data_IF_936408198856
#
_entry.id   IF_936408198856
#
_cell.length_a   1.000
_cell.length_b   1.000
_cell.length_c   1.000
_cell.angle_alpha   90.00
_cell.angle_beta   90.00
_cell.angle_gamma   90.00
#
_symmetry.space_group_name_H-M   'P 1'
#
loop_
_entity.id
_entity.type
_entity.pdbx_description
1 polymer ?
#
# COMPACT_ATOMS: atom_id res chain seq x y z
N UNK A 1 13.80 -20.36 -10.93
CA UNK A 1 15.32 -20.62 -11.30
C UNK A 1 15.20 -20.82 -12.98
N UNK A 2 14.44 -20.99 -13.84
CA UNK A 2 14.76 -21.20 -15.42
C UNK A 2 15.06 -19.65 -15.66
N UNK A 3 14.85 -18.78 -15.68
CA UNK A 3 15.15 -17.45 -16.54
C UNK A 3 16.85 -17.02 -16.87
N UNK A 4 17.54 -17.09 -15.65
CA UNK A 4 18.79 -16.90 -15.65
C UNK A 4 19.35 -18.33 -16.46
N UNK A 5 19.26 -19.25 -16.22
CA UNK A 5 19.89 -20.50 -16.76
C UNK A 5 19.93 -20.05 -18.16
N UNK A 6 18.38 -19.88 -18.90
CA UNK A 6 18.21 -19.61 -20.18
C UNK A 6 19.06 -18.42 -21.11
N UNK A 7 19.00 -17.27 -19.92
CA UNK A 7 19.96 -16.26 -20.82
C UNK A 7 21.70 -16.80 -20.74
N UNK A 8 21.93 -17.53 -20.01
CA UNK A 8 23.57 -18.41 -20.00
C UNK A 8 23.69 -19.28 -21.02
N UNK A 9 22.35 -20.08 -21.44
CA UNK A 9 22.53 -20.97 -22.14
C UNK A 9 22.47 -19.75 -23.64
N UNK A 10 21.80 -19.07 -23.68
CA UNK A 10 21.62 -18.08 -25.07
C UNK A 10 23.10 -17.45 -25.08
N UNK A 11 23.46 -16.87 -24.28
CA UNK A 11 24.65 -16.29 -24.76
C UNK A 11 25.85 -17.36 -24.83
N UNK A 12 25.86 -18.31 -24.37
CA UNK A 12 26.82 -19.34 -25.09
C UNK A 12 26.62 -19.71 -26.15
N UNK A 13 25.51 -20.19 -27.26
CA UNK A 13 24.91 -20.33 -28.26
C UNK A 13 25.28 -19.20 -29.51
N UNK A 14 25.38 -18.14 -28.85
CA UNK A 14 25.92 -16.42 -29.04
C UNK A 14 27.46 -16.83 -29.51
N UNK A 15 28.25 -17.01 -28.59
CA UNK A 15 29.61 -17.08 -28.44
C UNK A 15 29.88 -18.22 -29.94
N UNK A 16 29.31 -19.49 -29.82
CA UNK A 16 29.12 -20.54 -30.53
C UNK A 16 29.24 -19.87 -32.21
N UNK A 17 28.45 -19.54 -32.17
CA UNK A 17 28.07 -18.73 -33.84
C UNK A 17 29.05 -17.75 -34.21
N UNK A 18 29.94 -16.84 -33.46
CA UNK A 18 30.87 -16.22 -33.05
C UNK A 18 32.08 -17.11 -34.18
N UNK A 19 32.36 -18.10 -33.25
CA UNK A 19 33.65 -18.74 -33.54
C UNK A 19 33.43 -20.24 -34.45
N UNK A 20 32.25 -19.96 -35.34
CA UNK A 20 32.04 -21.21 -36.11
C UNK A 20 32.89 -21.15 -37.36
N UNK A 21 33.34 -22.14 -37.68
CA UNK A 21 34.26 -22.47 -39.12
C UNK A 21 33.64 -23.10 -39.95
N UNK A 22 32.69 -23.21 -40.47
CA UNK A 22 31.77 -24.00 -42.22
C UNK A 22 30.84 -23.48 -41.56
N UNK A 23 30.18 -22.75 -42.82
CA UNK A 23 28.74 -21.81 -42.95
C UNK A 23 27.74 -23.10 -42.68
N UNK A 24 27.87 -24.36 -42.99
CA UNK A 24 26.46 -24.97 -42.32
C UNK A 24 26.59 -25.06 -40.86
N UNK A 25 27.50 -25.02 -40.23
CA UNK A 25 27.07 -24.53 -38.67
C UNK A 25 26.94 -23.45 -38.20
N UNK A 26 27.38 -22.67 -39.10
CA UNK A 26 26.73 -20.98 -38.60
C UNK A 26 25.74 -21.11 -39.04
N UNK A 27 24.71 -21.57 -40.00
CA UNK A 27 23.18 -21.59 -40.01
C UNK A 27 22.49 -22.44 -39.04
N UNK A 28 23.31 -23.69 -38.59
CA UNK A 28 22.58 -24.45 -37.81
C UNK A 28 22.48 -24.29 -36.31
N UNK A 29 23.55 -23.10 -35.82
CA UNK A 29 23.62 -22.72 -34.56
C UNK A 29 23.51 -21.37 -34.66
N UNK A 30 22.57 -20.33 -35.49
CA UNK A 30 21.85 -19.53 -36.00
C UNK A 30 20.31 -19.24 -35.43
N UNK A 31 20.06 -21.13 -36.15
CA UNK A 31 18.69 -21.27 -36.02
C UNK A 31 18.66 -21.46 -34.21
N UNK A 32 19.40 -22.03 -33.24
CA UNK A 32 19.31 -22.57 -31.89
C UNK A 32 19.56 -21.12 -31.47
N UNK A 33 20.39 -20.27 -32.15
CA UNK A 33 20.09 -19.08 -30.91
C UNK A 33 19.12 -18.32 -30.96
N UNK A 34 18.67 -18.12 -32.06
CA UNK A 34 16.94 -17.52 -32.28
C UNK A 34 16.20 -18.09 -31.94
N UNK A 35 15.92 -19.14 -31.43
CA UNK A 35 15.05 -20.21 -31.04
C UNK A 35 15.25 -19.85 -29.13
N UNK A 36 16.51 -19.78 -28.81
CA UNK A 36 16.82 -20.06 -27.33
C UNK A 36 16.78 -18.38 -27.16
N UNK A 37 16.28 -17.49 -27.52
CA UNK A 37 16.34 -15.80 -27.38
C UNK A 37 14.48 -15.86 -27.47
N UNK A 38 14.05 -16.30 -28.46
CA UNK A 38 12.94 -16.57 -28.21
C UNK A 38 11.95 -16.90 -27.03
N UNK A 39 12.68 -17.93 -26.39
CA UNK A 39 12.32 -18.64 -25.06
C UNK A 39 12.69 -17.70 -23.77
N UNK A 40 14.00 -17.16 -23.83
CA UNK A 40 14.53 -16.01 -22.60
C UNK A 40 13.09 -14.70 -22.92
N UNK A 41 12.80 -14.49 -24.52
CA UNK A 41 11.75 -13.06 -23.98
C UNK A 41 10.53 -13.82 -23.74
N UNK A 42 10.28 -15.06 -23.68
CA UNK A 42 8.62 -15.12 -23.12
C UNK A 42 9.38 -15.61 -21.74
N UNK A 43 9.98 -16.25 -21.10
CA UNK A 43 10.16 -16.31 -19.42
C UNK A 43 10.55 -14.92 -19.06
N UNK A 44 11.28 -13.89 -19.50
CA UNK A 44 10.69 -12.78 -19.09
C UNK A 44 9.65 -12.06 -18.83
N UNK A 45 8.84 -12.40 -20.32
CA UNK A 45 6.86 -11.62 -20.07
C UNK A 45 6.67 -12.55 -19.01
N UNK A 46 6.70 -14.12 -18.64
CA UNK A 46 5.68 -14.66 -17.92
C UNK A 46 6.50 -14.40 -16.69
N UNK A 47 7.47 -14.07 -16.02
CA UNK A 47 8.17 -13.82 -14.51
C UNK A 47 7.41 -12.32 -14.35
N UNK A 48 7.37 -11.30 -15.01
CA UNK A 48 6.80 -9.61 -15.15
C UNK A 48 5.40 -10.55 -15.19
N UNK A 49 4.27 -10.84 -15.61
CA UNK A 49 2.83 -11.41 -15.56
C UNK A 49 3.09 -12.14 -14.02
N UNK A 50 3.37 -12.86 -13.82
CA UNK A 50 3.70 -13.41 -12.12
C UNK A 50 3.60 -12.46 -11.21
N UNK A 51 4.86 -11.60 -11.42
CA UNK A 51 5.30 -10.53 -10.28
C UNK A 51 3.87 -9.74 -10.30
N UNK A 52 3.18 -9.57 -11.22
CA UNK A 52 1.86 -8.98 -11.31
C UNK A 52 0.56 -9.30 -10.70
N UNK A 53 0.66 -10.75 -11.26
CA UNK A 53 -0.37 -11.42 -10.24
C UNK A 53 -0.24 -11.23 -8.93
N UNK A 54 1.18 -11.68 -8.40
CA UNK A 54 1.20 -11.68 -6.81
C UNK A 54 1.25 -10.30 -6.24
N UNK A 55 1.19 -9.33 -6.69
CA UNK A 55 1.50 -7.90 -6.47
C UNK A 55 -0.46 -8.22 -5.98
N UNK A 56 -1.01 -8.12 -7.25
CA UNK A 56 -2.54 -8.07 -7.28
C UNK A 56 -3.25 -8.72 -6.03
N UNK A 57 -2.45 -10.22 -5.92
CA UNK A 57 -3.26 -11.15 -5.16
C UNK A 57 -3.15 -10.82 -3.69
N UNK A 58 -1.82 -9.76 -3.38
CA UNK A 58 -1.33 -9.46 -1.93
C UNK A 58 -2.97 -7.89 -1.96
N UNK A 59 -2.66 -7.70 -2.97
CA UNK A 59 -3.46 -6.38 -2.50
C UNK A 59 -4.91 -6.92 -2.13
N UNK A 60 -5.59 -7.83 -3.04
CA UNK A 60 -6.67 -8.66 -3.06
C UNK A 60 -6.96 -8.88 -1.22
N UNK A 61 -5.74 -9.60 -1.08
CA UNK A 61 -5.96 -10.51 0.48
C UNK A 61 -6.16 -9.22 1.50
N UNK A 62 -5.12 -8.21 1.48
CA UNK A 62 -5.33 -6.95 2.30
C UNK A 62 -6.73 -6.15 2.10
N UNK A 63 -7.65 -6.27 1.00
CA UNK A 63 -9.05 -5.79 0.95
C UNK A 63 -9.98 -6.91 1.78
N UNK A 64 -9.56 -7.76 1.30
CA UNK A 64 -10.04 -9.14 2.34
C UNK A 64 -10.46 -9.24 3.55
N UNK A 65 -8.92 -9.00 4.24
CA UNK A 65 -8.51 -8.99 5.84
C UNK A 65 -9.01 -7.48 6.06
N UNK A 66 -9.00 -7.07 5.35
CA UNK A 66 -9.87 -5.67 6.36
C UNK A 66 -11.19 -5.13 6.20
N UNK A 67 -12.16 -5.52 5.30
CA UNK A 67 -12.76 -4.86 4.70
C UNK A 67 -13.82 -5.52 4.16
N UNK A 68 -15.07 -6.27 4.99
CA UNK A 68 -16.52 -5.33 4.89
C UNK A 68 -17.42 -6.11 3.67
N UNK A 69 -18.07 -7.14 3.93
CA UNK A 69 -19.26 -7.42 3.31
C UNK A 69 -20.16 -6.12 2.75
N UNK A 70 -19.59 -5.20 3.11
CA UNK A 70 -21.08 -3.80 2.39
C UNK A 70 -20.55 -3.26 1.31
N UNK A 71 -19.22 -3.76 0.94
CA UNK A 71 -18.55 -2.77 -0.38
C UNK A 71 -18.60 -3.56 -1.64
N UNK A 72 -19.15 -4.93 -1.97
CA UNK A 72 -19.53 -5.81 -3.31
C UNK A 72 -21.03 -5.72 -3.52
N UNK A 73 -21.85 -5.77 -2.61
CA UNK A 73 -23.22 -5.87 -3.43
C UNK A 73 -23.44 -4.61 -4.30
N UNK A 74 -22.92 -3.32 -3.99
CA UNK A 74 -22.69 -2.33 -4.67
C UNK A 74 -22.19 -1.67 -5.49
N UNK A 75 -21.45 -2.64 -5.85
CA UNK A 75 -20.34 -2.07 -6.90
C UNK A 75 -20.94 -3.17 -8.15
N UNK A 76 -21.44 -4.56 -7.54
CA UNK A 76 -22.10 -5.38 -9.02
C UNK A 76 -23.18 -4.40 -9.65
N UNK A 77 -24.11 -3.86 -9.21
CA UNK A 77 -25.70 -3.20 -10.18
C UNK A 77 -25.17 -1.62 -10.39
N UNK A 78 -23.45 -1.57 -10.87
CA UNK A 78 -23.55 -0.12 -11.02
C UNK A 78 -24.15 0.90 -10.70
N UNK A 79 -24.38 0.80 -9.55
CA UNK A 79 -24.98 2.23 -9.33
C UNK A 79 -24.27 2.71 -8.41
N UNK A 80 -23.33 3.64 -8.56
CA UNK A 80 -22.66 4.54 -8.02
C UNK A 80 -23.47 5.62 -6.59
N UNK A 81 -23.89 4.62 -5.48
CA UNK A 81 -24.52 5.22 -4.32
C UNK A 81 -23.54 5.50 -3.93
N UNK A 82 -23.01 6.93 -3.54
CA UNK A 82 -22.10 7.16 -2.56
C UNK A 82 -22.42 6.71 -1.10
N UNK A 83 -21.36 5.98 -0.16
CA UNK A 83 -21.50 5.79 1.10
C UNK A 83 -22.21 7.22 1.94
N UNK A 84 -23.82 6.73 1.53
CA UNK A 84 -24.59 7.81 2.67
C UNK A 84 -23.71 7.76 4.00
N UNK A 85 -22.77 8.67 4.40
CA UNK A 85 -22.08 8.93 5.67
C UNK A 85 -23.34 9.03 6.84
N UNK A 86 -23.75 7.74 7.09
CA UNK A 86 -24.91 6.88 7.88
C UNK A 86 -24.49 8.49 9.26
N UNK A 87 -25.61 9.59 9.29
CA UNK A 87 -25.22 10.36 10.61
C UNK A 87 -26.16 9.44 11.55
N UNK A 88 -26.03 9.28 12.85
CA UNK A 88 -26.54 8.61 13.58
C UNK A 88 -27.37 9.71 14.31
N UNK A 89 -28.08 9.77 14.99
CA UNK A 89 -28.91 10.28 16.27
C UNK A 89 -28.08 10.27 17.35
N UNK A 90 -28.46 10.45 18.70
CA UNK A 90 -27.78 10.71 20.01
C UNK A 90 -27.65 9.52 20.39
N UNK A 91 -28.97 8.97 19.88
CA UNK A 91 -29.63 7.38 20.33
C UNK A 91 -28.86 6.18 19.28
N UNK A 92 -28.18 6.38 18.56
CA UNK A 92 -27.42 5.73 17.37
C UNK A 92 -28.33 4.89 16.47
N UNK A 93 -29.53 5.80 16.34
CA UNK A 93 -30.71 5.23 15.08
C UNK A 93 -30.03 6.09 13.73
N UNK A 94 -29.89 5.30 12.69
CA UNK A 94 -29.89 6.35 11.68
C UNK A 94 -30.96 7.21 10.92
N UNK A 95 -30.45 7.94 10.81
CA UNK A 95 -31.43 9.49 10.12
C UNK A 95 -30.67 8.90 8.67
N UNK A 96 -32.14 9.05 8.17
CA UNK A 96 -32.40 9.02 6.72
C UNK A 96 -32.89 10.39 6.15
N UNK A 97 -33.05 11.31 6.84
CA UNK A 97 -33.75 12.82 6.03
C UNK A 97 -32.53 13.72 6.40
N UNK A 98 -32.62 14.59 5.18
CA UNK A 98 -31.39 14.86 4.44
C UNK A 98 -31.56 16.89 5.69
N UNK A 99 -33.14 16.56 5.92
CA UNK A 99 -33.42 17.78 6.89
C UNK A 99 -32.83 17.62 8.77
N UNK A 100 -33.07 16.81 9.14
CA UNK A 100 -32.65 16.08 10.43
C UNK A 100 -31.18 16.06 10.33
N UNK A 101 -30.59 15.35 8.85
CA UNK A 101 -28.99 15.07 9.09
C UNK A 101 -28.26 16.78 9.28
N UNK A 102 -29.16 17.75 8.82
CA UNK A 102 -28.79 19.18 8.86
C UNK A 102 -28.35 19.60 10.16
N UNK A 103 -29.96 19.42 10.98
CA UNK A 103 -30.19 19.44 12.50
C UNK A 103 -28.92 18.97 13.34
N UNK A 104 -28.80 17.79 13.26
CA UNK A 104 -28.08 17.06 13.03
C UNK A 104 -26.60 17.67 13.49
N UNK A 105 -25.98 18.03 12.66
CA UNK A 105 -24.41 19.01 11.94
C UNK A 105 -25.22 20.28 13.02
N UNK A 106 -25.89 21.14 12.91
CA UNK A 106 -26.09 22.49 13.75
C UNK A 106 -25.76 22.39 15.05
N UNK A 107 -26.38 21.27 15.55
CA UNK A 107 -26.08 20.79 16.98
C UNK A 107 -25.10 20.43 17.11
N UNK A 108 -24.16 19.47 16.70
CA UNK A 108 -22.92 19.13 16.67
C UNK A 108 -21.65 20.26 16.83
N UNK A 109 -22.04 21.17 15.67
CA UNK A 109 -21.30 22.44 15.56
C UNK A 109 -21.19 23.66 16.75
N UNK A 110 -22.69 24.03 17.17
CA UNK A 110 -23.09 24.63 18.18
C UNK A 110 -22.86 24.29 19.53
N UNK A 111 -22.52 23.02 19.58
CA UNK A 111 -21.90 22.31 21.38
C UNK A 111 -20.82 22.18 20.86
N UNK A 112 -19.85 22.25 19.74
CA UNK A 112 -18.67 22.02 19.55
C UNK A 112 -17.84 23.59 19.50
N UNK A 113 -18.36 24.45 18.97
CA UNK A 113 -18.22 25.92 19.03
C UNK A 113 -18.39 27.28 19.92
N UNK A 114 -20.02 26.98 20.97
CA UNK A 114 -20.57 27.19 21.77
C UNK A 114 -19.96 26.69 23.23
N UNK A 115 -18.99 25.72 23.31
CA UNK A 115 -18.34 24.94 24.32
C UNK A 115 -18.16 26.44 25.58
N UNK A 116 -18.86 26.33 26.41
CA UNK A 116 -18.24 27.18 27.47
C UNK A 116 -17.00 27.24 28.22
N UNK A 117 -16.26 28.13 28.27
CA UNK A 117 -14.66 27.76 29.10
C UNK A 117 -15.24 26.79 30.18
N UNK A 118 -14.01 26.58 30.36
CA UNK A 118 -14.28 25.18 31.60
C UNK A 118 -14.14 26.21 32.41
N UNK A 119 -15.42 26.28 33.73
CA UNK A 119 -15.32 26.85 35.02
C UNK A 119 -14.51 26.31 35.80
N UNK A 120 -14.03 25.13 36.02
CA UNK A 120 -12.64 24.87 36.70
C UNK A 120 -11.41 25.59 36.31
N UNK A 121 -11.18 26.15 36.97
CA UNK A 121 -9.35 26.14 36.94
C UNK A 121 -8.49 25.57 36.86
N UNK A 122 -7.66 25.06 35.45
CA UNK A 122 -6.85 23.74 35.69
C UNK A 122 -5.73 24.22 36.78
N UNK A 123 -6.38 22.83 37.46
CA UNK A 123 -5.14 23.22 38.63
C UNK A 123 -3.77 22.23 38.21
N UNK A 124 -3.54 23.17 37.62
CA UNK A 124 -1.51 23.51 37.39
C UNK A 124 -1.06 23.32 38.19
N UNK A 125 -0.04 22.28 39.38
CA UNK A 125 0.50 22.73 40.41
C UNK A 125 1.70 23.16 39.91
N UNK A 126 2.22 24.59 40.07
CA UNK A 126 3.54 25.52 39.87
C UNK A 126 4.51 24.37 40.23
N UNK A 127 5.57 24.27 39.22
CA UNK A 127 6.62 23.46 39.32
C UNK A 127 7.12 24.44 40.89
N UNK A 128 7.56 23.44 41.45
CA UNK A 128 8.25 23.62 42.79
C UNK A 128 9.68 24.62 42.04
N UNK A 129 10.19 25.67 42.27
CA UNK A 129 11.30 26.02 42.22
C UNK A 129 12.19 25.61 42.58
N UNK A 130 13.43 26.10 41.95
CA UNK A 130 15.32 25.36 42.04
C UNK A 130 15.71 23.98 43.11
N UNK A 131 15.91 22.83 41.52
CA UNK A 131 16.55 22.23 41.97
C UNK A 131 17.73 22.70 42.46
N UNK A 132 18.30 22.44 43.62
CA UNK A 132 19.92 23.23 44.12
C UNK A 132 20.76 22.07 43.42
N UNK A 133 21.31 22.64 42.28
CA UNK A 133 22.49 22.13 41.81
C UNK A 133 24.00 22.81 42.61
N UNK A 134 24.01 21.56 43.14
CA UNK A 134 25.64 21.70 43.46
C UNK A 134 26.74 21.77 42.73
N UNK A 135 27.44 23.44 42.49
CA UNK A 135 28.69 23.64 42.13
C UNK A 135 29.65 23.46 42.16
N UNK A 136 29.91 22.98 43.23
CA UNK A 136 31.17 22.13 43.59
C UNK A 136 32.21 21.76 42.52
N UNK A 137 33.19 22.08 42.42
CA UNK A 137 34.21 21.61 41.49
C UNK A 137 34.71 20.02 42.13
N UNK A 138 34.75 18.99 41.71
CA UNK A 138 35.10 17.31 41.99
C UNK A 138 36.72 17.80 42.79
N UNK A 139 37.13 17.68 43.89
CA UNK A 139 38.41 17.82 44.19
C UNK A 139 38.61 16.07 43.47
N UNK A 140 39.73 16.23 42.78
CA UNK A 140 40.96 15.21 42.01
C UNK A 140 42.18 15.17 42.83
N UNK A 141 41.94 13.46 43.59
CA UNK A 141 43.25 13.18 44.35
C UNK A 141 43.87 12.44 43.20
#
# INVERSE_FOLDING_TARGET
METLDRIQEMKNKKKTIYNSQTRAVRVKTQAEYTEANKQVKNSIRADKQKYLEDLAATAGKAVTKGNVKRMTTNKLTGKYSKPERLVMDKEGKTITETQEQKSRWEEHFEKLLNRPASLNPTNIEAAHTNLLIDVTPPKME
#
